data_IF_858472265452
#
_entry.id   IF_858472265452
#
_cell.length_a   1.000
_cell.length_b   1.000
_cell.length_c   1.000
_cell.angle_alpha   90.00
_cell.angle_beta   90.00
_cell.angle_gamma   90.00
#
_symmetry.space_group_name_H-M   'P 1'
#
loop_
_entity.id
_entity.type
_entity.pdbx_description
1 polymer ?
#
# COMPACT_ATOMS: atom_id res chain seq x y z
N UNK A 1 -1.05 -31.18 -31.93
CA UNK A 1 -0.91 -29.85 -30.76
C UNK A 1 -2.67 -29.82 -30.42
N UNK A 2 -3.20 -30.44 -29.09
CA UNK A 2 -4.88 -30.31 -28.93
C UNK A 2 -5.26 -28.87 -28.73
N UNK A 3 -5.88 -28.43 -29.49
CA UNK A 3 -6.57 -26.89 -29.47
C UNK A 3 -7.33 -26.67 -28.24
N UNK A 4 -7.10 -26.76 -27.52
CA UNK A 4 -8.00 -26.14 -26.19
C UNK A 4 -8.92 -25.21 -26.50
N UNK A 5 -10.00 -25.01 -26.18
CA UNK A 5 -11.38 -23.76 -26.09
C UNK A 5 -10.63 -23.49 -25.18
N UNK A 6 -10.83 -21.44 -25.12
CA UNK A 6 -10.53 -20.85 -24.20
C UNK A 6 -11.61 -21.18 -23.14
N UNK A 7 -12.81 -21.68 -23.19
CA UNK A 7 -13.75 -22.49 -22.13
C UNK A 7 -13.04 -23.66 -21.27
N UNK A 8 -12.63 -24.50 -21.79
CA UNK A 8 -11.78 -25.50 -21.42
C UNK A 8 -10.18 -25.75 -20.86
N UNK A 9 -9.87 -24.47 -21.35
CA UNK A 9 -8.72 -23.74 -20.58
C UNK A 9 -9.06 -22.79 -19.11
N UNK A 10 -10.36 -22.66 -19.27
CA UNK A 10 -10.91 -21.77 -17.65
C UNK A 10 -11.33 -22.78 -16.72
N UNK A 11 -11.62 -24.20 -17.51
CA UNK A 11 -12.38 -24.65 -16.29
C UNK A 11 -10.88 -25.64 -15.93
N UNK A 12 -10.04 -25.98 -16.99
CA UNK A 12 -8.77 -26.69 -16.01
C UNK A 12 -8.20 -25.81 -15.22
N UNK A 13 -8.12 -24.67 -15.57
CA UNK A 13 -7.84 -23.35 -14.27
C UNK A 13 -8.54 -23.41 -13.01
N UNK A 14 -9.65 -23.33 -12.78
CA UNK A 14 -10.76 -24.09 -11.84
C UNK A 14 -10.38 -25.51 -11.10
N UNK A 15 -10.97 -26.57 -11.77
CA UNK A 15 -10.04 -27.18 -11.31
C UNK A 15 -8.87 -27.95 -10.79
N UNK A 16 -7.59 -27.21 -11.43
CA UNK A 16 -6.02 -27.24 -11.31
C UNK A 16 -6.32 -27.10 -9.56
N UNK A 17 -6.94 -25.21 -9.57
CA UNK A 17 -7.16 -24.37 -8.40
C UNK A 17 -7.72 -25.57 -6.64
N UNK A 18 -8.08 -25.88 -7.65
CA UNK A 18 -9.26 -27.08 -6.58
C UNK A 18 -8.41 -28.07 -5.88
N UNK A 19 -7.83 -28.56 -6.91
CA UNK A 19 -6.87 -29.70 -6.02
C UNK A 19 -5.34 -29.42 -5.99
N UNK A 20 -5.40 -27.93 -6.24
CA UNK A 20 -3.75 -27.58 -4.99
C UNK A 20 -3.87 -27.02 -3.91
N UNK A 21 -4.85 -26.28 -3.98
CA UNK A 21 -5.60 -26.28 -2.22
C UNK A 21 -5.89 -27.14 -1.82
N UNK A 22 -6.69 -28.15 -2.04
CA UNK A 22 -7.17 -29.47 -1.24
C UNK A 22 -5.89 -30.61 -1.08
N UNK A 23 -4.81 -30.26 -1.97
CA UNK A 23 -3.77 -31.25 -1.54
C UNK A 23 -2.64 -30.44 -1.21
N UNK A 24 -2.20 -29.18 -1.14
CA UNK A 24 -1.23 -28.93 -0.28
C UNK A 24 -1.31 -28.13 0.78
N UNK A 25 -0.97 -28.38 1.66
CA UNK A 25 -0.99 -28.23 3.40
C UNK A 25 0.16 -27.81 3.73
N UNK A 26 0.67 -26.88 3.60
CA UNK A 26 2.00 -26.33 3.97
C UNK A 26 2.51 -26.13 5.08
N UNK A 27 3.45 -27.01 5.33
CA UNK A 27 4.19 -27.18 6.87
C UNK A 27 5.01 -26.28 7.17
N UNK A 28 5.86 -26.36 8.63
CA UNK A 28 6.69 -25.22 9.05
C UNK A 28 7.95 -25.86 8.42
N UNK A 29 7.80 -26.54 7.28
CA UNK A 29 9.48 -26.61 6.28
C UNK A 29 8.98 -26.38 5.22
N UNK A 30 8.37 -25.92 4.41
CA UNK A 30 7.55 -25.78 3.21
C UNK A 30 8.82 -24.70 3.02
N UNK A 31 9.33 -24.86 1.72
CA UNK A 31 9.85 -24.03 0.65
C UNK A 31 9.03 -22.53 0.77
N UNK A 32 9.70 -21.44 1.37
CA UNK A 32 9.51 -20.63 0.98
C UNK A 32 9.50 -20.04 0.09
N UNK A 33 10.46 -20.07 -1.36
CA UNK A 33 9.29 -19.61 -2.65
C UNK A 33 8.93 -20.25 -3.30
N UNK A 34 8.34 -21.86 -2.97
CA UNK A 34 7.50 -22.39 -3.92
C UNK A 34 6.13 -22.04 -3.14
N UNK A 35 5.71 -21.56 -2.04
CA UNK A 35 4.60 -21.30 -1.12
C UNK A 35 4.61 -19.97 -2.07
N UNK A 36 5.58 -18.99 -1.70
CA UNK A 36 5.02 -17.63 -2.36
C UNK A 36 5.04 -17.74 -3.77
N UNK A 37 5.39 -18.42 -4.60
CA UNK A 37 4.86 -18.49 -5.90
C UNK A 37 3.37 -19.53 -6.16
N UNK A 38 3.30 -20.37 -5.34
CA UNK A 38 1.81 -21.00 -5.53
C UNK A 38 0.81 -19.94 -4.29
N UNK A 39 1.08 -18.61 -3.45
CA UNK A 39 0.36 -17.65 -3.41
C UNK A 39 0.24 -16.55 -4.38
N UNK A 40 1.35 -16.46 -5.23
CA UNK A 40 1.61 -15.25 -6.05
C UNK A 40 0.59 -15.79 -7.38
N UNK A 41 0.48 -16.72 -7.94
CA UNK A 41 -0.99 -17.73 -8.75
C UNK A 41 -2.20 -17.52 -8.13
N UNK A 42 -2.03 -18.10 -6.87
CA UNK A 42 -3.85 -17.84 -6.39
C UNK A 42 -4.15 -16.35 -6.63
N UNK A 43 -3.49 -15.22 -6.33
CA UNK A 43 -3.76 -14.04 -6.28
C UNK A 43 -4.12 -13.63 -7.73
N UNK A 44 -2.95 -13.58 -8.26
CA UNK A 44 -3.21 -13.42 -9.70
C UNK A 44 -4.81 -14.39 -10.39
N UNK A 45 -4.99 -15.46 -10.14
CA UNK A 45 -5.88 -16.30 -10.74
C UNK A 45 -7.22 -15.41 -9.84
N UNK A 46 -7.17 -14.72 -8.50
CA UNK A 46 -8.46 -14.01 -8.16
C UNK A 46 -8.90 -13.03 -8.96
N UNK A 47 -7.77 -11.97 -9.06
CA UNK A 47 -7.70 -11.01 -10.10
C UNK A 47 -8.52 -11.14 -11.44
N UNK A 48 -7.63 -12.42 -12.39
CA UNK A 48 -7.72 -13.13 -13.34
C UNK A 48 -9.53 -12.73 -13.71
N UNK A 49 -10.08 -14.03 -12.55
CA UNK A 49 -11.33 -14.41 -12.95
C UNK A 49 -12.59 -13.62 -12.08
N UNK A 50 -11.72 -12.24 -11.50
CA UNK A 50 -12.69 -11.23 -10.94
C UNK A 50 -13.99 -10.47 -11.97
N UNK A 51 -13.87 -10.90 -13.06
CA UNK A 51 -14.50 -10.05 -14.39
C UNK A 51 -15.26 -11.71 -15.29
N UNK A 52 -15.39 -12.82 -14.64
CA UNK A 52 -15.71 -13.67 -15.60
C UNK A 52 -17.05 -13.79 -16.10
N UNK A 53 -17.19 -13.70 -17.03
CA UNK A 53 -18.62 -13.59 -17.92
C UNK A 53 -19.59 -14.17 -17.97
N UNK A 54 -19.97 -15.41 -17.16
CA UNK A 54 -20.59 -16.46 -17.48
C UNK A 54 -21.55 -17.42 -16.76
N UNK A 55 -22.84 -16.79 -16.13
CA UNK A 55 -23.45 -16.97 -14.99
C UNK A 55 -23.60 -18.36 -14.10
N UNK A 56 -23.20 -19.62 -15.32
CA UNK A 56 -23.86 -20.87 -14.18
C UNK A 56 -22.22 -20.61 -13.99
N UNK A 57 -20.87 -20.50 -14.37
CA UNK A 57 -19.65 -20.16 -14.32
C UNK A 57 -19.07 -19.91 -13.72
N UNK A 58 -19.37 -18.83 -12.79
CA UNK A 58 -19.30 -17.41 -12.50
C UNK A 58 -20.33 -18.25 -10.72
N UNK A 59 -20.87 -18.75 -10.59
CA UNK A 59 -21.79 -19.14 -9.48
C UNK A 59 -20.27 -20.63 -8.69
N UNK A 60 -19.96 -21.30 -9.71
CA UNK A 60 -19.02 -22.13 -9.26
C UNK A 60 -17.88 -21.92 -8.91
N UNK A 61 -17.00 -20.68 -9.66
CA UNK A 61 -16.41 -20.06 -9.44
C UNK A 61 -16.09 -19.92 -7.79
N UNK A 62 -17.00 -18.88 -7.67
CA UNK A 62 -17.59 -17.87 -6.38
C UNK A 62 -17.64 -18.97 -5.37
N UNK A 63 -18.04 -19.85 -5.33
CA UNK A 63 -18.20 -21.31 -4.52
C UNK A 63 -16.69 -21.89 -3.99
N UNK A 64 -16.00 -22.04 -5.53
CA UNK A 64 -14.53 -22.43 -4.91
C UNK A 64 -13.97 -21.42 -4.16
N UNK A 65 -13.72 -19.92 -4.51
CA UNK A 65 -12.78 -19.16 -3.79
C UNK A 65 -13.57 -19.21 -2.63
N UNK A 66 -14.69 -19.40 -2.15
CA UNK A 66 -15.31 -19.09 -0.69
C UNK A 66 -15.06 -20.05 0.00
N UNK A 67 -15.39 -21.45 -0.46
CA UNK A 67 -15.65 -22.47 0.49
C UNK A 67 -14.40 -23.04 0.83
N UNK A 68 -13.57 -22.85 -0.21
CA UNK A 68 -11.85 -23.63 -0.14
C UNK A 68 -10.68 -22.91 -0.25
N UNK A 69 -10.77 -21.87 -1.09
CA UNK A 69 -9.54 -21.01 -1.06
C UNK A 69 -9.43 -19.98 -0.43
N UNK A 70 -10.53 -19.53 0.66
CA UNK A 70 -10.32 -18.35 1.50
C UNK A 70 -9.85 -19.21 2.78
N UNK A 71 -10.36 -20.17 2.98
CA UNK A 71 -10.06 -21.22 4.00
C UNK A 71 -8.43 -21.21 4.27
N UNK A 72 -8.26 -21.67 3.25
CA UNK A 72 -6.71 -21.90 3.19
C UNK A 72 -5.76 -21.24 3.19
N UNK A 73 -6.08 -20.04 2.52
CA UNK A 73 -5.32 -18.19 2.76
C UNK A 73 -5.31 -18.19 3.49
N UNK A 74 -6.34 -18.31 4.74
CA UNK A 74 -6.26 -17.86 6.59
C UNK A 74 -5.35 -18.58 6.79
N UNK A 75 -5.11 -19.97 6.79
CA UNK A 75 -4.20 -21.01 7.40
C UNK A 75 -3.10 -20.98 7.02
N UNK A 76 -2.58 -20.72 5.66
CA UNK A 76 -1.52 -20.13 5.13
C UNK A 76 -1.14 -18.93 6.04
N UNK A 77 -1.78 -17.55 5.68
CA UNK A 77 -1.70 -16.15 6.30
C UNK A 77 -0.98 -16.22 7.74
N UNK A 78 -1.70 -17.31 8.91
CA UNK A 78 -1.60 -17.89 10.17
C UNK A 78 -0.08 -18.29 10.87
N UNK A 79 0.11 -19.32 9.51
CA UNK A 79 1.83 -20.11 9.62
C UNK A 79 2.68 -19.09 8.82
N UNK A 80 2.29 -18.67 7.79
CA UNK A 80 3.79 -18.29 7.39
C UNK A 80 3.24 -16.79 6.61
N UNK A 81 3.05 -15.77 7.74
CA UNK A 81 2.54 -14.77 7.66
C UNK A 81 3.39 -13.66 6.63
N UNK A 82 5.07 -13.82 6.92
CA UNK A 82 5.97 -13.14 6.29
C UNK A 82 6.04 -13.11 5.08
N UNK A 83 5.75 -14.31 4.01
CA UNK A 83 5.88 -14.96 3.16
C UNK A 83 4.10 -14.61 2.27
N UNK A 84 3.44 -14.52 2.91
CA UNK A 84 1.89 -14.21 2.32
C UNK A 84 1.84 -12.92 2.48
N UNK A 85 2.36 -11.75 3.19
CA UNK A 85 2.35 -10.30 2.93
C UNK A 85 3.26 -10.14 1.91
N UNK A 86 5.11 -10.60 1.83
CA UNK A 86 5.52 -10.35 0.77
C UNK A 86 5.32 -10.49 -0.78
N UNK A 87 4.08 -11.16 -0.84
CA UNK A 87 3.36 -11.66 -2.33
C UNK A 87 2.45 -10.42 -2.75
N UNK A 88 2.10 -9.79 -1.66
CA UNK A 88 1.09 -8.18 -1.60
C UNK A 88 1.98 -7.17 -1.87
N UNK A 89 3.57 -7.17 -1.86
CA UNK A 89 4.15 -5.73 -2.19
C UNK A 89 3.97 -5.37 -3.47
N UNK A 90 4.31 -4.23 -3.60
CA UNK A 90 4.25 -3.64 -4.99
C UNK A 90 5.28 -4.11 -5.77
N UNK A 91 6.32 -4.57 -5.24
CA UNK A 91 7.77 -5.12 -5.51
C UNK A 91 8.11 -6.36 -4.95
N UNK A 92 7.00 -7.40 -5.14
CA UNK A 92 7.71 -8.95 -4.54
C UNK A 92 8.75 -9.68 -4.83
N UNK A 93 9.00 -10.15 -3.83
CA UNK A 93 10.60 -11.07 -4.17
C UNK A 93 10.17 -12.15 -6.13
N UNK A 94 10.97 -12.24 -6.58
CA UNK A 94 11.51 -13.06 -7.96
C UNK A 94 10.57 -14.12 -7.91
N UNK A 95 10.32 -15.17 -6.81
CA UNK A 95 9.69 -16.45 -7.39
C UNK A 95 8.18 -15.83 -7.38
N UNK A 96 7.99 -14.75 -6.61
CA UNK A 96 6.18 -14.55 -6.45
C UNK A 96 6.07 -13.60 -7.16
N UNK A 97 6.72 -12.93 -8.79
CA UNK A 97 6.71 -12.04 -9.39
C UNK A 97 5.80 -13.14 -10.87
N UNK A 98 4.68 -13.78 -10.33
CA UNK A 98 3.68 -14.16 -11.36
C UNK A 98 2.75 -13.55 -12.61
N UNK A 99 2.71 -13.98 -13.76
CA UNK A 99 1.78 -13.55 -14.73
C UNK A 99 2.83 -13.08 -15.51
N UNK A 100 2.32 -12.70 -16.32
CA UNK A 100 2.93 -12.12 -17.86
C UNK A 100 3.65 -10.65 -17.90
N UNK A 101 3.15 -9.90 -17.37
CA UNK A 101 3.16 -8.61 -17.17
C UNK A 101 4.87 -8.07 -16.36
N UNK A 102 5.13 -9.12 -15.51
CA UNK A 102 6.64 -8.77 -14.43
C UNK A 102 7.76 -8.50 -15.53
N UNK A 103 7.84 -9.02 -16.93
CA UNK A 103 8.59 -9.12 -18.28
C UNK A 103 8.63 -8.63 -19.51
N UNK A 104 6.86 -7.45 -19.10
CA UNK A 104 6.86 -6.90 -19.97
C UNK A 104 7.52 -5.50 -19.94
N UNK A 105 7.28 -4.70 -20.99
CA UNK A 105 7.89 -2.97 -21.36
C UNK A 105 6.46 -2.24 -21.33
N UNK A 106 6.07 -2.13 -19.61
CA UNK A 106 4.94 -1.10 -19.15
C UNK A 106 5.74 -0.33 -18.24
N UNK A 107 4.98 0.95 -17.97
CA UNK A 107 5.50 1.44 -17.17
C UNK A 107 5.14 1.21 -15.67
N UNK A 108 5.71 2.35 -14.98
CA UNK A 108 6.06 2.01 -13.41
C UNK A 108 4.30 1.86 -12.94
N UNK A 109 3.77 3.24 -13.31
CA UNK A 109 2.48 3.32 -13.50
C UNK A 109 1.53 2.28 -13.36
N UNK A 110 1.54 1.59 -14.63
CA UNK A 110 0.79 0.17 -15.11
C UNK A 110 0.82 -0.80 -14.33
N UNK A 111 2.67 -1.06 -14.07
CA UNK A 111 2.83 -2.05 -13.18
C UNK A 111 1.65 -1.72 -11.45
N UNK A 112 2.49 -0.75 -11.26
CA UNK A 112 1.24 -0.45 -9.82
C UNK A 112 -0.32 -0.56 -9.82
N UNK A 113 -0.83 0.47 -10.65
CA UNK A 113 -2.28 -0.11 -11.47
C UNK A 113 -3.05 -1.91 -11.15
N UNK A 114 -2.09 -2.60 -12.03
CA UNK A 114 -2.33 -3.91 -11.86
C UNK A 114 -2.86 -4.89 -10.76
N UNK A 115 -0.71 -4.59 -10.03
CA UNK A 115 -0.58 -4.54 -8.58
C UNK A 115 -2.03 -4.32 -7.40
N UNK A 116 -2.00 -3.25 -7.36
CA UNK A 116 -3.39 -2.76 -6.47
C UNK A 116 -4.82 -3.26 -7.43
N UNK A 117 -5.34 -3.56 -8.58
CA UNK A 117 -5.85 -4.45 -8.39
C UNK A 117 -6.48 -5.37 -8.65
N UNK A 118 -4.80 -6.21 -8.35
CA UNK A 118 -4.72 -7.90 -7.82
C UNK A 118 -5.23 -7.69 -6.55
N UNK A 119 -4.99 -6.55 -5.23
CA UNK A 119 -4.75 -6.47 -4.14
C UNK A 119 -6.27 -6.29 -4.03
N UNK A 120 -6.94 -5.31 -4.81
CA UNK A 120 -8.60 -5.03 -4.87
C UNK A 120 -9.33 -6.17 -5.04
N UNK A 121 -9.06 -7.25 -6.07
CA UNK A 121 -9.68 -8.50 -6.46
C UNK A 121 -9.81 -9.57 -4.79
N UNK A 122 -8.83 -9.01 -4.09
CA UNK A 122 -8.85 -9.92 -2.58
C UNK A 122 -9.79 -9.63 -1.69
N UNK A 123 -10.15 -8.05 -1.77
CA UNK A 123 -11.45 -7.62 -0.53
C UNK A 123 -12.65 -8.24 -0.28
N UNK A 124 -13.14 -8.61 -1.40
CA UNK A 124 -14.54 -9.18 -1.37
C UNK A 124 -14.74 -10.35 -0.36
N UNK A 125 -13.58 -11.07 -0.28
CA UNK A 125 -13.28 -12.53 0.29
C UNK A 125 -12.53 -12.26 1.80
N UNK A 126 -12.73 -11.18 2.23
CA UNK A 126 -11.94 -10.64 3.37
C UNK A 126 -10.68 -11.13 3.64
N UNK A 127 -9.65 -11.49 2.85
CA UNK A 127 -8.29 -11.94 2.76
C UNK A 127 -7.61 -10.98 3.19
N UNK A 128 -7.63 -9.65 2.98
CA UNK A 128 -7.29 -8.49 3.25
C UNK A 128 -7.88 -8.06 4.66
N UNK A 129 -6.68 -8.13 5.82
CA UNK A 129 -7.00 -8.01 7.08
C UNK A 129 -6.42 -6.77 7.06
N UNK A 130 -6.78 -6.06 8.63
CA UNK A 130 -6.03 -5.12 9.14
C UNK A 130 -4.79 -4.90 9.15
N UNK A 131 -4.37 -6.22 10.17
CA UNK A 131 -2.73 -6.27 10.27
C UNK A 131 -2.10 -6.48 8.56
N UNK A 132 -2.75 -7.28 7.31
CA UNK A 132 -2.21 -7.22 6.48
C UNK A 132 -2.33 -5.60 5.35
N UNK A 133 -3.04 -5.20 6.29
CA UNK A 133 -3.19 -3.30 5.08
C UNK A 133 -2.46 -2.98 6.20
N UNK A 134 -2.36 -2.58 7.14
CA UNK A 134 -1.06 -1.29 7.90
C UNK A 134 0.14 -2.60 7.66
N UNK A 135 0.49 -3.78 7.46
CA UNK A 135 2.11 -3.54 6.33
C UNK A 135 1.83 -3.99 4.99
N UNK A 136 1.05 -3.81 4.45
CA UNK A 136 1.39 -3.64 2.93
C UNK A 136 1.18 -2.12 2.12
N UNK A 137 0.26 -1.50 2.52
CA UNK A 137 -0.20 -0.29 2.40
C UNK A 137 0.87 0.60 2.29
N UNK A 138 1.84 0.98 3.65
CA UNK A 138 2.54 1.59 3.38
C UNK A 138 3.90 1.33 2.39
N UNK A 139 4.05 0.24 1.55
CA UNK A 139 4.86 0.09 0.94
C UNK A 139 4.44 0.66 -0.37
N UNK A 140 2.83 -0.11 -0.78
CA UNK A 140 2.19 0.81 -1.76
C UNK A 140 2.89 2.49 -2.15
N UNK A 141 2.30 3.10 -1.00
CA UNK A 141 2.29 3.92 -0.88
C UNK A 141 3.87 5.34 -1.45
N UNK A 142 4.59 4.06 -1.01
CA UNK A 142 5.82 4.66 -0.75
C UNK A 142 6.53 4.34 -2.58
N UNK A 143 5.98 3.28 -3.31
CA UNK A 143 6.21 2.89 -4.47
C UNK A 143 5.58 3.88 -5.18
N UNK A 144 4.41 4.37 -5.00
CA UNK A 144 3.46 5.80 -5.47
C UNK A 144 4.42 6.69 -5.78
N UNK A 145 4.74 7.22 -4.41
CA UNK A 145 5.50 8.54 -3.84
C UNK A 145 7.12 8.44 -5.18
N UNK A 146 7.71 7.47 -5.60
CA UNK A 146 9.22 7.18 -5.92
C UNK A 146 8.57 6.86 -7.41
N UNK A 147 8.03 6.09 -8.18
CA UNK A 147 8.31 5.06 -9.19
C UNK A 147 6.92 6.04 -10.26
N UNK A 148 6.07 6.67 -9.72
CA UNK A 148 4.92 7.78 -10.52
C UNK A 148 5.05 8.61 -10.88
N UNK A 149 5.24 9.02 -11.95
CA UNK A 149 5.38 10.56 -12.35
C UNK A 149 4.12 11.42 -12.31
N UNK A 150 3.94 12.81 -11.69
CA UNK A 150 3.29 13.52 -10.95
C UNK A 150 2.33 13.54 -12.15
N UNK A 151 1.69 13.80 -13.85
CA UNK A 151 1.32 13.60 -14.86
C UNK A 151 0.66 12.34 -15.13
N UNK A 152 0.97 11.36 -14.00
CA UNK A 152 0.28 10.24 -14.56
C UNK A 152 -0.25 9.64 -13.02
N UNK A 153 -0.19 10.21 -11.86
CA UNK A 153 -0.88 10.23 -10.24
C UNK A 153 -2.30 9.97 -10.96
N UNK A 154 -3.19 10.55 -11.85
CA UNK A 154 -4.66 10.22 -11.99
C UNK A 154 -5.09 9.34 -12.77
N UNK A 155 -4.02 8.50 -12.94
CA UNK A 155 -4.64 7.17 -13.26
C UNK A 155 -4.56 6.39 -12.28
N UNK A 156 -4.41 6.26 -11.16
CA UNK A 156 -4.76 5.56 -9.38
C UNK A 156 -5.59 5.89 -9.10
N UNK A 157 -6.32 7.28 -9.11
CA UNK A 157 -7.70 8.09 -8.12
C UNK A 157 -8.28 7.21 -8.13
N UNK A 158 -8.84 7.03 -9.43
CA UNK A 158 -10.38 5.64 -9.05
C UNK A 158 -10.38 4.50 -7.96
N UNK A 159 -9.20 3.92 -8.15
CA UNK A 159 -8.49 2.76 -7.35
C UNK A 159 -8.76 2.85 -6.07
N UNK A 160 -7.46 4.48 -5.79
CA UNK A 160 -6.89 4.47 -3.97
C UNK A 160 -8.13 4.97 -3.54
N UNK A 161 -8.86 6.00 -4.48
CA UNK A 161 -10.29 6.40 -3.65
C UNK A 161 -11.35 5.52 -3.32
N UNK A 162 -11.02 4.36 -4.14
CA UNK A 162 -12.23 2.95 -3.42
C UNK A 162 -11.91 2.63 -2.32
N UNK A 163 -10.05 2.34 -2.26
CA UNK A 163 -9.47 1.76 -1.32
C UNK A 163 -9.57 2.41 0.17
N UNK A 164 -9.67 3.58 -0.38
CA UNK A 164 -9.28 4.60 1.21
C UNK A 164 -10.25 5.46 1.57
N UNK A 165 -11.58 5.03 0.94
CA UNK A 165 -13.05 5.64 1.22
C UNK A 165 -13.18 5.28 3.09
N UNK A 166 -12.95 6.73 3.63
CA UNK A 166 -13.64 6.22 5.27
C UNK A 166 -14.54 5.94 5.03
N UNK A 167 -15.69 6.26 4.24
CA UNK A 167 -17.38 5.71 4.54
C UNK A 167 -17.90 4.64 4.17
N UNK A 168 -17.32 4.35 2.14
CA UNK A 168 -17.72 3.29 1.67
C UNK A 168 -16.99 2.40 1.22
N UNK A 169 -15.58 2.69 1.77
CA UNK A 169 -14.39 1.90 1.10
C UNK A 169 -14.92 -0.36 1.51
N UNK A 170 -14.96 -0.91 0.29
CA UNK A 170 -15.16 -2.40 0.46
C UNK A 170 -14.53 -3.52 1.40
N UNK A 171 -13.56 -2.48 2.17
CA UNK A 171 -12.30 -3.31 3.44
C UNK A 171 -13.57 -3.30 4.91
N UNK A 172 -14.14 -2.56 4.93
CA UNK A 172 -15.23 -2.53 5.61
C UNK A 172 -14.74 -2.30 7.11
N UNK A 173 -13.12 -0.96 7.22
CA UNK A 173 -12.65 -0.82 8.13
C UNK A 173 -13.21 0.39 8.90
N UNK A 174 -12.67 0.67 9.89
CA UNK A 174 -13.46 1.63 10.47
C UNK A 174 -12.31 2.88 10.09
N UNK A 175 -12.68 4.04 10.05
CA UNK A 175 -11.60 4.55 9.59
C UNK A 175 -10.22 5.16 10.44
N UNK A 176 -10.37 4.92 11.74
CA UNK A 176 -8.81 5.16 12.54
C UNK A 176 -8.42 3.70 12.03
N UNK A 177 -8.54 2.99 12.20
CA UNK A 177 -8.02 1.33 11.43
C UNK A 177 -7.23 1.46 9.99
N UNK A 178 -8.40 2.21 9.26
CA UNK A 178 -7.72 2.39 7.60
C UNK A 178 -6.76 2.99 7.30
N UNK A 179 -6.64 4.21 8.41
CA UNK A 179 -5.39 5.20 8.41
C UNK A 179 -4.07 4.94 9.31
N UNK A 180 -4.69 3.42 10.22
CA UNK A 180 -3.47 3.42 11.30
C UNK A 180 -2.14 3.41 10.56
N UNK A 181 -1.83 2.82 9.73
CA UNK A 181 -0.53 2.62 9.19
C UNK A 181 0.63 4.34 8.53
N UNK A 182 -0.29 4.84 8.91
CA UNK A 182 -0.25 6.61 9.16
C UNK A 182 0.19 7.12 9.77
N UNK A 183 -0.67 6.77 10.94
CA UNK A 183 -1.07 7.18 12.54
C UNK A 183 0.19 7.16 12.96
N UNK A 184 0.57 5.57 13.09
CA UNK A 184 1.71 4.84 13.90
C UNK A 184 3.49 5.63 13.61
N UNK A 185 3.30 6.09 12.34
CA UNK A 185 4.37 6.67 12.07
C UNK A 185 4.74 8.33 12.27
N UNK A 186 3.74 8.89 12.92
CA UNK A 186 3.64 10.26 13.73
C UNK A 186 4.27 10.50 15.01
N UNK A 187 4.51 9.02 15.82
CA UNK A 187 4.31 8.74 17.40
C UNK A 187 5.64 8.37 17.45
N UNK A 188 6.56 8.77 18.74
CA UNK A 188 7.90 8.54 18.90
C UNK A 188 8.80 8.25 17.19
N UNK A 189 8.79 8.93 16.19
CA UNK A 189 9.61 8.61 15.36
C UNK A 189 10.70 9.72 14.82
N UNK A 190 11.38 9.03 13.87
CA UNK A 190 12.23 10.17 13.63
C UNK A 190 11.90 11.26 12.10
N UNK A 191 12.27 12.38 12.03
CA UNK A 191 11.91 13.50 10.91
C UNK A 191 11.80 12.78 9.66
N UNK A 192 12.47 11.75 9.35
CA UNK A 192 12.50 10.80 7.93
C UNK A 192 11.69 10.16 7.76
N UNK A 193 10.83 9.41 9.25
CA UNK A 193 9.82 8.63 9.03
C UNK A 193 8.36 9.39 8.87
N UNK A 194 8.66 10.35 9.49
CA UNK A 194 7.37 11.21 8.97
C UNK A 194 7.40 11.88 8.42
N UNK A 195 8.38 12.49 7.65
CA UNK A 195 8.21 13.31 6.36
C UNK A 195 8.13 12.14 5.44
N UNK A 196 8.69 10.78 4.94
CA UNK A 196 8.08 9.77 4.93
C UNK A 196 6.01 9.61 4.44
N UNK A 197 5.46 9.37 5.48
CA UNK A 197 4.29 9.48 6.27
C UNK A 197 3.29 10.51 5.50
N UNK A 198 4.41 11.89 5.76
CA UNK A 198 3.62 13.29 5.03
C UNK A 198 3.82 13.16 3.65
N UNK A 199 4.67 12.58 2.66
CA UNK A 199 4.58 12.76 1.03
C UNK A 199 3.58 11.36 1.08
N UNK A 200 3.34 10.32 1.16
CA UNK A 200 2.31 9.53 1.17
C UNK A 200 0.82 10.44 1.48
N UNK A 201 0.59 11.13 2.67
CA UNK A 201 -1.00 12.41 3.10
C UNK A 201 -0.90 13.12 1.90
N UNK A 202 0.02 13.59 1.07
CA UNK A 202 0.20 14.33 0.07
C UNK A 202 0.13 13.78 -1.59
N UNK A 203 0.32 12.76 -1.60
CA UNK A 203 -0.26 12.20 -2.70
C UNK A 203 -1.71 11.91 -2.62
N UNK A 204 -2.34 11.34 -1.38
CA UNK A 204 -3.38 11.43 -0.92
C UNK A 204 -4.06 12.36 -1.63
N UNK A 205 -3.53 13.17 -0.85
CA UNK A 205 -4.23 15.09 -0.96
C UNK A 205 -4.42 15.22 -2.55
N UNK A 206 -3.37 15.04 -3.16
CA UNK A 206 -3.25 15.41 -4.41
C UNK A 206 -3.75 14.91 -5.34
N UNK A 207 -4.25 13.33 -5.20
CA UNK A 207 -5.89 12.70 -5.83
C UNK A 207 -7.15 12.78 -5.32
N UNK A 208 -7.02 14.19 -4.64
CA UNK A 208 -8.56 13.96 -4.46
C UNK A 208 -8.72 13.01 -2.78
N UNK A 209 -8.69 12.36 -2.69
CA UNK A 209 -9.13 11.82 -1.50
C UNK A 209 -8.89 12.12 0.15
N UNK A 210 -10.33 12.15 0.54
CA UNK A 210 -10.25 12.76 1.68
C UNK A 210 -10.29 12.27 2.91
N UNK A 211 -9.56 13.04 3.83
CA UNK A 211 -8.95 12.38 5.39
C UNK A 211 -9.71 12.90 6.17
N UNK A 212 -10.42 13.13 6.76
CA UNK A 212 -11.34 13.27 8.08
C UNK A 212 -10.27 13.82 8.82
N UNK A 213 -10.73 15.48 9.27
CA UNK A 213 -9.70 16.79 9.93
C UNK A 213 -9.26 16.11 10.82
N UNK A 214 -10.28 15.53 12.04
CA UNK A 214 -9.93 14.86 13.12
C UNK A 214 -8.90 14.15 13.31
N UNK A 215 -8.45 13.19 12.36
CA UNK A 215 -7.41 12.61 12.14
C UNK A 215 -6.32 12.87 11.68
N UNK A 216 -6.28 13.54 10.72
CA UNK A 216 -5.41 14.70 10.32
C UNK A 216 -4.56 15.26 11.00
N UNK A 217 -5.60 16.28 12.21
CA UNK A 217 -5.21 17.12 12.97
C UNK A 217 -4.23 15.83 14.32
N UNK A 218 -4.39 15.45 14.60
CA UNK A 218 -4.42 14.17 15.37
C UNK A 218 -2.93 13.57 15.08
N UNK A 219 -2.65 12.88 13.79
CA UNK A 219 -1.40 12.72 13.11
C UNK A 219 -0.22 14.27 13.21
N UNK A 220 -0.93 15.14 13.24
CA UNK A 220 0.34 15.91 12.93
C UNK A 220 0.41 16.39 14.81
N UNK A 221 -0.70 16.77 15.52
CA UNK A 221 0.19 16.88 16.88
C UNK A 221 0.57 15.72 17.80
N UNK A 222 0.35 14.29 17.23
CA UNK A 222 1.55 13.25 17.61
C UNK A 222 3.13 13.60 17.04
N UNK A 223 2.96 13.96 15.24
CA UNK A 223 3.93 14.28 15.24
C UNK A 223 4.89 15.32 15.69
N UNK A 224 4.67 16.45 15.79
CA UNK A 224 5.06 17.60 16.77
C UNK A 224 5.26 17.54 18.21
N UNK A 225 4.56 16.85 18.92
CA UNK A 225 4.97 16.21 20.01
C UNK A 225 5.83 15.43 20.12
N UNK A 226 5.97 14.68 19.02
CA UNK A 226 7.73 14.09 18.68
C UNK A 226 8.66 14.51 18.55
N UNK A 227 8.35 15.87 17.43
CA UNK A 227 9.82 16.66 17.54
C UNK A 227 10.27 17.25 18.84
N UNK A 228 9.25 17.49 19.67
CA UNK A 228 9.85 18.45 21.11
C UNK A 228 10.67 16.98 22.03
N UNK A 229 9.77 16.62 21.80
CA UNK A 229 10.73 15.18 22.76
C UNK A 229 12.13 15.07 22.39
N UNK A 230 12.37 14.83 20.92
CA UNK A 230 13.36 14.62 19.90
C UNK A 230 14.42 15.42 20.69
N UNK A 231 14.20 16.90 21.09
CA UNK A 231 14.77 17.98 21.21
C UNK A 231 15.09 17.47 22.45
N UNK A 232 14.35 17.53 23.79
CA UNK A 232 14.74 17.22 24.94
C UNK A 232 15.64 16.02 25.20
N UNK A 233 15.28 15.18 24.49
CA UNK A 233 16.50 14.01 24.97
C UNK A 233 17.31 14.24 24.08
N UNK A 234 18.04 15.09 22.85
CA UNK A 234 19.13 15.83 22.26
C UNK A 234 19.97 16.48 23.10
N UNK A 235 19.13 17.24 24.42
CA UNK A 235 19.81 17.86 25.60
C UNK A 235 20.55 17.14 26.32
N UNK A 236 19.85 16.04 26.56
CA UNK A 236 20.61 15.30 28.13
C UNK A 236 20.49 13.84 26.94
N UNK A 237 22.39 13.81 27.37
CA UNK A 237 23.13 12.69 26.69
C UNK A 237 22.83 11.50 26.68
N UNK A 238 21.78 11.21 27.18
CA UNK A 238 21.33 9.21 28.00
C UNK A 238 19.72 9.24 27.62
N UNK A 239 20.18 7.89 26.31
CA UNK A 239 19.22 6.98 26.07
C UNK A 239 18.69 6.78 24.44
N UNK A 240 19.11 5.32 23.96
CA UNK A 240 18.72 5.53 23.00
C UNK A 240 17.75 5.61 22.17
N UNK A 241 17.49 6.31 21.24
CA UNK A 241 16.05 6.49 20.74
C UNK A 241 15.00 5.64 20.25
N UNK A 242 14.55 4.33 20.97
CA UNK A 242 13.76 3.64 20.71
C UNK A 242 12.24 4.13 19.55
N UNK A 243 12.38 4.51 18.28
CA UNK A 243 12.50 4.97 17.22
C UNK A 243 12.07 2.76 16.89
N UNK A 244 10.27 2.74 17.36
CA UNK A 244 10.75 1.01 17.02
C UNK A 244 9.67 0.70 15.28
N UNK A 245 9.91 1.82 14.25
CA UNK A 245 9.50 2.03 13.27
C UNK A 245 10.57 2.41 12.23
N UNK A 246 11.05 1.74 11.62
CA UNK A 246 12.24 1.90 9.81
C UNK A 246 11.20 2.86 9.25
N UNK A 247 12.31 3.53 8.47
CA UNK A 247 11.32 4.02 6.81
C UNK A 247 11.11 2.81 6.22
N UNK A 248 9.91 2.93 5.44
CA UNK A 248 9.57 1.75 4.35
C UNK A 248 11.15 1.87 3.17
N UNK A 249 11.57 1.02 3.42
CA UNK A 249 13.01 0.88 2.23
C UNK A 249 12.38 -0.36 1.32
N UNK A 250 12.97 -0.03 0.20
CA UNK A 250 12.47 -1.07 -1.50
C UNK A 250 13.57 -1.51 -1.63
N UNK A 251 13.78 -2.85 -1.48
CA UNK A 251 15.17 -3.71 -2.07
C UNK A 251 15.12 -3.06 -3.38
N UNK A 252 16.18 -2.06 -3.94
CA UNK A 252 16.64 -2.49 -5.64
C UNK A 252 17.12 -3.76 -5.88
N UNK A 253 16.72 -4.90 -5.53
CA UNK A 253 16.78 -5.98 -5.74
C UNK A 253 16.22 -6.07 -7.44
N UNK A 254 16.55 -5.48 -8.75
CA UNK A 254 15.88 -5.53 -10.02
C UNK A 254 17.05 -4.83 -10.81
N UNK A 255 18.04 -6.03 -11.09
CA UNK A 255 19.31 -5.87 -12.34
C UNK A 255 18.35 -5.06 -13.54
N UNK A 256 18.66 -4.36 -14.24
CA UNK A 256 18.47 -3.02 -14.90
C UNK A 256 18.78 -4.08 -16.45
N UNK A 257 17.77 -4.38 -17.40
CA UNK A 257 17.71 -4.78 -18.32
C UNK A 257 17.42 -3.52 -19.23
N UNK A 258 18.64 -2.69 -19.84
CA UNK A 258 18.52 -1.69 -20.32
C UNK A 258 18.01 -1.40 -22.27
N UNK A 259 17.46 -0.24 -22.18
CA UNK A 259 17.71 0.66 -23.53
C UNK A 259 16.83 1.45 -22.81
N UNK A 260 17.61 3.04 -22.58
CA UNK A 260 17.24 4.17 -22.78
C UNK A 260 17.91 4.89 -23.50
N UNK A 261 17.68 5.21 -25.06
CA UNK A 261 17.82 6.38 -25.77
C UNK A 261 16.89 7.55 -25.10
N UNK A 262 17.68 8.40 -24.41
CA UNK A 262 17.38 9.83 -24.71
C UNK A 262 18.47 10.62 -23.54
N UNK A 263 18.63 11.41 -24.19
CA UNK A 263 20.17 12.22 -23.29
C UNK A 263 20.21 12.99 -22.49
N UNK A 264 20.96 13.18 -21.19
CA UNK A 264 21.37 14.09 -20.52
C UNK A 264 20.62 15.00 -19.79
N UNK A 265 20.45 14.28 -18.42
CA UNK A 265 20.82 15.46 -17.25
C UNK A 265 20.65 14.56 -16.03
N UNK A 266 22.31 14.67 -15.41
CA UNK A 266 22.02 14.79 -13.83
C UNK A 266 22.41 13.31 -12.87
N UNK A 267 22.72 11.90 -13.52
CA UNK A 267 23.63 11.03 -12.08
C UNK A 267 24.06 11.74 -11.54
N UNK A 268 24.13 12.71 -10.54
CA UNK A 268 24.69 13.06 -9.53
C UNK A 268 24.11 14.03 -8.35
N UNK A 269 22.44 13.46 -8.17
CA UNK A 269 22.36 13.54 -6.75
C UNK A 269 22.86 12.58 -5.82
N UNK A 270 23.97 13.31 -5.12
CA UNK A 270 24.53 12.68 -4.24
C UNK A 270 23.39 13.11 -2.76
N UNK A 271 23.10 11.94 -2.07
CA UNK A 271 22.10 11.92 -0.79
C UNK A 271 22.77 13.47 -0.06
N UNK A 272 22.05 14.40 -0.67
CA UNK A 272 22.85 15.53 0.50
C UNK A 272 21.72 14.74 1.67
N UNK A 273 22.14 14.58 2.72
CA UNK A 273 21.86 14.21 4.26
C UNK A 273 21.56 15.48 4.52
N UNK A 274 19.98 16.16 4.20
CA UNK A 274 19.39 17.10 5.24
C UNK A 274 19.89 16.99 6.57
N UNK A 275 20.20 17.94 7.24
CA UNK A 275 20.26 18.31 8.96
C UNK A 275 18.97 17.90 9.14
N UNK A 276 18.84 17.42 10.37
CA UNK A 276 17.49 17.34 11.28
C UNK A 276 16.64 18.40 11.12
N UNK A 277 17.16 19.40 11.74
CA UNK A 277 16.47 20.22 11.82
C UNK A 277 15.59 21.14 10.68
N UNK A 278 16.41 20.46 9.13
CA UNK A 278 15.47 20.90 7.76
C UNK A 278 14.77 20.29 7.43
N UNK A 279 14.62 18.74 7.95
CA UNK A 279 14.04 17.56 8.01
C UNK A 279 12.62 18.30 8.34
N UNK A 280 12.89 18.26 9.68
CA UNK A 280 11.64 19.03 10.84
C UNK A 280 11.33 20.11 10.01
N UNK A 281 11.49 21.49 9.61
CA UNK A 281 11.06 22.27 9.13
C UNK A 281 10.50 21.81 7.56
N UNK A 282 10.78 20.88 6.97
CA UNK A 282 10.07 20.18 5.71
C UNK A 282 8.94 19.52 6.06
N UNK A 283 8.95 18.89 7.24
CA UNK A 283 7.64 18.22 7.88
C UNK A 283 6.73 19.41 8.36
N UNK A 284 6.94 20.38 8.90
CA UNK A 284 6.08 21.42 9.02
C UNK A 284 5.56 22.25 8.07
N UNK A 285 6.12 22.10 7.09
CA UNK A 285 5.73 22.73 5.76
C UNK A 285 5.13 22.18 4.96
N UNK A 286 5.19 20.65 4.66
CA UNK A 286 4.18 19.74 4.39
C UNK A 286 3.06 19.44 5.31
N UNK A 287 2.94 19.69 6.71
CA UNK A 287 1.85 19.03 7.81
C UNK A 287 1.27 20.60 6.92
N UNK A 288 1.41 22.05 6.78
CA UNK A 288 0.54 23.16 6.45
C UNK A 288 -0.14 23.02 5.12
N UNK A 289 0.44 22.70 4.05
CA UNK A 289 0.60 22.39 2.68
C UNK A 289 -0.86 21.37 2.71
N UNK A 290 -0.73 20.15 3.06
CA UNK A 290 -1.89 18.98 3.62
C UNK A 290 -2.81 19.64 4.29
N UNK A 291 -2.94 20.17 5.42
CA UNK A 291 -4.00 20.97 6.04
C UNK A 291 -5.01 22.13 5.27
N UNK A 292 -4.26 22.74 4.58
CA UNK A 292 -4.71 23.42 3.58
C UNK A 292 -5.57 23.43 2.27
N UNK A 293 -4.99 22.59 1.72
CA UNK A 293 -5.46 21.70 0.75
C UNK A 293 -6.54 20.78 0.91
N UNK A 294 -6.45 20.04 2.11
CA UNK A 294 -7.84 19.27 2.51
C UNK A 294 -8.70 20.07 2.66
N UNK A 295 -8.80 21.45 3.85
CA UNK A 295 -9.73 22.48 4.26
C UNK A 295 -9.94 22.63 3.10
N UNK A 296 -9.60 23.33 1.69
CA UNK A 296 -10.06 23.90 0.96
C UNK A 296 -11.56 22.94 -0.03
N UNK A 297 -10.89 21.81 -0.19
CA UNK A 297 -11.28 20.20 -0.26
C UNK A 297 -13.07 20.23 0.03
N UNK A 298 -12.58 19.97 1.79
CA UNK A 298 -13.58 19.54 2.31
C UNK A 298 -14.83 20.93 2.55
N UNK A 299 -14.31 22.28 1.61
CA UNK A 299 -15.52 23.42 1.82
C UNK A 299 -15.36 24.31 3.16
N UNK A 300 -14.17 24.35 3.67
CA UNK A 300 -14.13 25.11 5.07
C UNK A 300 -14.17 26.31 4.88
N UNK A 301 -15.06 27.54 5.33
CA UNK A 301 -14.56 28.78 4.41
C UNK A 301 -13.41 29.64 4.93
N UNK A 302 -12.49 30.12 3.70
CA UNK A 302 -11.05 30.68 4.12
C UNK A 302 -11.18 31.74 4.70
N UNK A 303 -12.09 32.65 5.32
CA UNK A 303 -12.42 33.50 6.09
C UNK A 303 -13.13 33.78 7.21
N UNK A 304 -13.31 32.88 8.09
CA UNK A 304 -13.49 32.94 9.19
C UNK A 304 -12.33 33.37 10.04
N UNK A 305 -12.01 34.61 10.22
CA UNK A 305 -10.73 34.62 11.27
C UNK A 305 -10.78 34.01 12.32
N UNK A 306 -10.05 35.03 13.50
CA UNK A 306 -9.95 34.73 15.11
C UNK A 306 -11.68 34.59 15.70
N UNK A 307 -12.23 34.47 14.78
CA UNK A 307 -13.82 34.72 15.31
C UNK A 307 -14.34 33.48 15.40
N UNK A 308 -13.89 32.71 15.03
CA UNK A 308 -14.63 31.22 15.44
C UNK A 308 -14.53 30.23 17.04
N UNK A 309 -15.78 29.93 17.55
CA UNK A 309 -15.97 29.90 18.77
C UNK A 309 -14.62 28.68 19.22
N UNK A 310 -13.88 28.17 18.25
CA UNK A 310 -12.96 27.16 18.28
C UNK A 310 -11.67 27.72 18.77
N UNK A 311 -11.51 28.99 18.98
CA UNK A 311 -10.37 30.23 19.32
C UNK A 311 -10.44 30.43 20.66
N UNK A 312 -12.29 30.49 21.06
CA UNK A 312 -12.81 31.15 22.61
C UNK A 312 -11.77 29.98 23.77
N UNK A 313 -12.07 28.69 23.37
CA UNK A 313 -11.90 27.79 24.50
C UNK A 313 -10.45 27.44 24.58
N UNK A 314 -8.98 28.07 24.07
CA UNK A 314 -7.58 27.97 24.50
C UNK A 314 -7.35 29.00 25.30
#
# INVERSE_FOLDING_TARGET
>A
SINLSVEERQLMGRFGVWLLVGLCTPKENTSSEILGRLLSMLFHWFHVTAYSFDDQAECTLEQLKTDYVCGWLTEVCQTHFDIFVSCLLPHPPDYARVGGHWDMLVSRTSHLKNGLNRLFSLVPYEVITTEIWDYVMPHWLEAIVKDVPEKELPELKLLLSKMLDPEMSPLGFEVKKLFHFISVRFKQTTPKVMEQALNWLQILTILDIVIHRHLLFTFFEDGINSMKEGEIKEKDKEVPRKSCISPVVEDESGHTSGISDDEGQTSRKSKRQHSDGELKLSCCVLMLDIVLKQMEKQGVERHTGIHTVVAQDA
#
